data_IF_036774692225
#
_entry.id   IF_036774692225
#
_cell.length_a   1.000
_cell.length_b   1.000
_cell.length_c   1.000
_cell.angle_alpha   90.00
_cell.angle_beta   90.00
_cell.angle_gamma   90.00
#
_symmetry.space_group_name_H-M   'P 1'
#
loop_
_entity.id
_entity.type
_entity.pdbx_description
1 polymer ?
#
# COMPACT_ATOMS: atom_id res chain seq x y z
N UNK A 1 -5.04 -10.81 18.38
CA UNK A 1 -4.21 -11.68 17.04
C UNK A 1 -4.45 -10.36 15.82
N UNK A 2 -2.62 -10.53 15.37
CA UNK A 2 -2.78 -9.10 14.59
C UNK A 2 -3.24 -9.59 12.74
N UNK A 3 -3.85 -9.21 12.23
CA UNK A 3 -4.25 -9.83 11.00
C UNK A 3 -2.90 -8.77 10.10
N UNK A 4 -1.94 -10.47 9.63
CA UNK A 4 -0.98 -9.69 8.60
C UNK A 4 -1.68 -9.26 7.43
N UNK A 5 -1.51 -8.22 7.05
CA UNK A 5 -2.20 -7.41 5.78
C UNK A 5 -1.71 -8.17 4.79
N UNK A 6 -0.02 -7.89 4.62
CA UNK A 6 0.53 -8.50 3.22
C UNK A 6 1.24 -9.54 3.69
N UNK A 7 0.74 -10.55 2.58
CA UNK A 7 1.05 -12.22 3.11
C UNK A 7 2.57 -12.20 1.63
N UNK A 8 3.39 -12.96 2.38
CA UNK A 8 4.58 -13.60 0.95
C UNK A 8 4.10 -15.13 1.17
N UNK A 9 3.99 -16.15 -0.14
CA UNK A 9 4.19 -17.25 -0.32
C UNK A 9 4.54 -17.65 -1.28
N UNK A 10 5.63 -18.39 -1.76
CA UNK A 10 6.69 -18.60 -3.01
C UNK A 10 5.65 -19.22 -3.83
N UNK A 11 4.45 -20.10 -3.14
CA UNK A 11 3.58 -20.84 -4.48
C UNK A 11 2.72 -20.02 -4.60
N UNK A 12 2.14 -19.01 -3.87
CA UNK A 12 1.04 -17.73 -4.56
C UNK A 12 2.05 -16.47 -5.42
N UNK A 13 1.23 -16.02 -6.05
CA UNK A 13 1.60 -15.03 -7.28
C UNK A 13 3.15 -14.98 -7.17
N UNK A 14 3.91 -16.50 -7.42
CA UNK A 14 5.10 -16.46 -7.85
C UNK A 14 6.17 -15.77 -6.53
N UNK A 15 5.53 -15.84 -5.23
CA UNK A 15 6.31 -15.39 -4.12
C UNK A 15 6.63 -13.91 -3.97
N UNK A 16 5.52 -12.95 -4.80
CA UNK A 16 5.16 -11.38 -4.68
C UNK A 16 4.51 -11.25 -3.34
N UNK A 17 5.12 -10.63 -2.46
CA UNK A 17 3.89 -10.04 -1.43
C UNK A 17 2.46 -9.75 -1.88
N UNK A 18 1.60 -9.94 -1.30
CA UNK A 18 -0.13 -9.83 -1.41
C UNK A 18 -0.93 -9.66 -0.49
N UNK A 19 -1.83 -8.48 -0.78
CA UNK A 19 -2.86 -8.08 0.05
C UNK A 19 -3.63 -9.61 0.25
N UNK A 20 -4.09 -9.24 1.64
CA UNK A 20 -4.14 -10.49 2.84
C UNK A 20 -6.21 -10.46 1.86
N UNK A 21 -5.92 -12.21 1.33
CA UNK A 21 -7.63 -11.84 1.28
C UNK A 21 -8.05 -11.70 -0.40
N UNK A 22 -6.65 -11.60 -1.44
CA UNK A 22 -6.77 -11.25 -2.32
C UNK A 22 -5.43 -12.04 -3.04
N UNK A 23 -5.46 -11.53 -4.99
CA UNK A 23 -4.44 -12.25 -5.40
C UNK A 23 -4.11 -10.75 -6.09
N UNK A 24 -3.73 -9.55 -5.00
CA UNK A 24 -3.18 -8.36 -5.71
C UNK A 24 -1.89 -8.11 -4.94
N UNK A 25 -1.21 -8.08 -6.07
CA UNK A 25 0.01 -8.06 -5.49
C UNK A 25 0.09 -6.29 -4.75
N UNK A 26 1.27 -6.40 -3.71
CA UNK A 26 2.03 -5.03 -3.68
C UNK A 26 2.56 -4.01 -4.57
N UNK A 27 2.97 -4.59 -6.18
CA UNK A 27 3.33 -4.13 -7.13
C UNK A 27 2.13 -3.78 -7.81
N UNK A 28 1.24 -4.34 -8.06
CA UNK A 28 0.17 -3.92 -8.94
C UNK A 28 -0.34 -2.76 -7.47
N UNK A 29 -0.84 -3.03 -6.72
CA UNK A 29 -1.29 -1.60 -6.27
C UNK A 29 -0.37 -0.52 -6.62
N UNK A 30 1.26 -0.71 -5.75
CA UNK A 30 1.89 0.82 -6.03
C UNK A 30 2.26 0.90 -7.85
N UNK A 31 1.65 0.50 -8.76
CA UNK A 31 1.14 0.63 -10.26
C UNK A 31 -0.27 1.18 -10.27
N UNK A 32 -1.03 0.88 -9.86
CA UNK A 32 -2.59 1.71 -9.66
C UNK A 32 -2.17 2.89 -9.35
N UNK A 33 -1.19 3.42 -7.72
CA UNK A 33 -0.86 4.17 -7.22
C UNK A 33 -0.17 5.10 -8.24
N UNK A 34 0.92 4.57 -8.66
CA UNK A 34 1.46 5.83 -9.36
C UNK A 34 1.00 6.28 -11.07
N UNK A 35 0.16 5.41 -11.53
CA UNK A 35 -0.70 5.53 -12.90
C UNK A 35 -1.98 7.26 -11.94
N UNK A 36 -1.96 7.37 -10.25
CA UNK A 36 -2.82 8.10 -10.21
C UNK A 36 -4.56 7.71 -9.25
N UNK A 37 -4.34 6.71 -9.09
CA UNK A 37 -5.59 6.03 -8.58
C UNK A 37 -5.11 6.08 -7.22
N UNK A 38 -6.29 6.83 -6.51
CA UNK A 38 -6.00 7.13 -5.02
C UNK A 38 -6.80 5.96 -4.15
N UNK A 39 -6.51 5.88 -2.59
CA UNK A 39 -7.03 4.19 -2.05
C UNK A 39 -8.62 4.41 -1.82
N UNK A 40 -9.09 5.58 -2.40
CA UNK A 40 -10.67 5.05 -2.66
C UNK A 40 -10.60 4.26 -4.06
N UNK A 41 -10.31 4.75 -5.01
CA UNK A 41 -10.24 4.63 -6.56
C UNK A 41 -10.15 2.66 -6.13
N UNK A 42 -8.72 2.25 -5.85
CA UNK A 42 -8.41 1.60 -5.76
C UNK A 42 -9.12 -0.15 -4.83
N UNK A 43 -9.82 0.69 -3.57
CA UNK A 43 -10.70 0.20 -2.72
C UNK A 43 -12.48 -0.07 -3.77
N UNK A 44 -12.54 1.02 -4.66
CA UNK A 44 -13.74 0.54 -5.48
C UNK A 44 -13.76 -0.46 -6.42
N UNK A 45 -11.99 -0.48 -7.24
CA UNK A 45 -12.49 -1.15 -8.03
C UNK A 45 -11.91 -2.62 -7.72
N UNK A 46 -11.28 -2.84 -6.18
CA UNK A 46 -10.69 -3.98 -5.71
C UNK A 46 -11.65 -4.22 -4.24
N UNK A 47 -12.89 -4.52 -4.27
CA UNK A 47 -13.66 -4.66 -3.13
C UNK A 47 -13.58 -5.65 -2.03
N UNK A 48 -12.99 -6.27 -2.65
CA UNK A 48 -12.29 -7.32 -1.34
C UNK A 48 -11.13 -6.57 -0.56
N UNK A 49 -10.36 -5.89 -1.36
CA UNK A 49 -9.42 -5.07 0.09
C UNK A 49 -10.39 -4.13 1.06
N UNK A 50 -9.19 -4.60 2.04
CA UNK A 50 -9.27 -3.36 3.25
C UNK A 50 -8.89 -2.21 3.48
N UNK A 51 -9.14 -1.06 3.92
CA UNK A 51 -8.76 -0.01 3.90
C UNK A 51 -7.35 0.03 4.64
N UNK A 52 -7.11 -0.60 5.62
CA UNK A 52 -6.20 -0.94 6.31
C UNK A 52 -4.67 -1.62 5.49
N UNK A 53 -5.25 -2.94 4.94
CA UNK A 53 -4.70 -3.62 3.91
C UNK A 53 -4.16 -2.54 3.18
N UNK A 54 -4.63 -1.90 2.28
CA UNK A 54 -3.81 -0.79 1.06
C UNK A 54 -2.57 -0.18 2.01
N UNK A 55 -2.93 0.58 3.22
CA UNK A 55 -2.15 0.89 3.89
C UNK A 55 -0.97 0.28 4.22
N UNK A 56 -1.07 -0.81 4.80
CA UNK A 56 -0.22 -2.02 4.85
C UNK A 56 0.99 -2.71 3.78
N UNK A 57 0.09 -2.33 2.95
CA UNK A 57 0.99 -2.98 1.36
C UNK A 57 2.24 -1.81 1.41
N UNK A 58 1.48 -0.30 1.49
CA UNK A 58 2.50 0.54 1.26
C UNK A 58 3.58 0.81 2.19
N UNK A 59 3.26 0.30 3.46
CA UNK A 59 4.36 0.31 4.95
C UNK A 59 5.57 -0.85 4.30
N UNK A 60 4.63 -1.72 3.40
CA UNK A 60 5.84 -2.69 2.94
C UNK A 60 6.57 -2.43 2.22
N UNK A 61 6.05 -1.82 1.44
CA UNK A 61 6.76 -1.48 0.14
C UNK A 61 8.01 -0.15 0.83
N UNK A 62 7.91 0.67 1.55
CA UNK A 62 8.52 1.34 2.47
C UNK A 62 9.70 0.62 3.09
N UNK A 63 9.30 -0.31 3.43
CA UNK A 63 10.34 -1.35 4.40
C UNK A 63 11.14 -2.49 3.74
N UNK A 64 10.69 -2.94 2.19
CA UNK A 64 11.48 -3.26 0.94
C UNK A 64 11.97 -2.46 0.02
N UNK A 65 12.60 -0.97 0.50
CA UNK A 65 12.72 0.03 -0.63
C UNK A 65 13.38 -0.51 -2.00
N UNK A 66 14.94 -1.62 -1.46
CA UNK A 66 15.47 -1.81 -2.94
C UNK A 66 14.34 -2.85 -3.79
N UNK A 67 13.54 -3.56 -2.94
CA UNK A 67 12.79 -4.16 -3.99
C UNK A 67 11.69 -3.48 -4.69
N UNK A 68 11.46 -2.33 -4.51
CA UNK A 68 10.60 -1.55 -5.38
C UNK A 68 10.82 -0.18 -5.70
N UNK A 69 12.13 0.02 -5.70
CA UNK A 69 12.95 1.04 -6.23
C UNK A 69 11.70 2.17 -7.42
N UNK A 70 11.55 1.50 -7.91
CA UNK A 70 10.69 2.20 -9.09
C UNK A 70 10.17 2.97 -8.69
N UNK A 71 8.89 2.42 -7.83
CA UNK A 71 7.85 3.35 -7.28
C UNK A 71 8.40 4.33 -6.66
N UNK A 72 9.61 4.72 -6.20
CA UNK A 72 10.21 5.68 -5.15
C UNK A 72 10.14 6.96 -6.26
N UNK A 73 9.49 8.11 -5.76
CA UNK A 73 9.98 9.72 -6.11
C UNK A 73 11.21 10.08 -5.75
N UNK A 74 12.25 11.14 -6.23
CA UNK A 74 13.83 11.37 -5.91
C UNK A 74 13.52 12.53 -3.98
N UNK A 75 12.41 12.56 -3.99
CA UNK A 75 11.96 12.61 -2.23
C UNK A 75 12.02 11.49 -1.50
N UNK A 76 11.95 10.60 -1.93
CA UNK A 76 11.91 8.94 -1.45
C UNK A 76 10.92 9.05 -0.70
N UNK A 77 9.67 8.86 -1.47
CA UNK A 77 8.37 8.93 -0.91
C UNK A 77 7.66 8.19 -1.95
N UNK A 78 6.90 7.54 -1.59
CA UNK A 78 6.15 6.38 -3.01
C UNK A 78 5.06 7.27 -3.54
N UNK A 79 5.33 7.29 -5.06
CA UNK A 79 5.26 8.00 -5.98
C UNK A 79 3.41 7.79 -6.08
N UNK A 80 2.89 8.92 -6.96
CA UNK A 80 1.31 8.68 -6.93
C UNK A 80 0.30 9.45 -5.47
N UNK A 81 -0.61 9.52 -5.34
CA UNK A 81 -1.44 9.70 -4.29
C UNK A 81 -1.37 9.01 -3.34
N UNK A 82 -1.03 9.27 -1.98
CA UNK A 82 -1.57 8.37 -0.57
C UNK A 82 -2.94 9.06 0.16
N UNK A 83 -3.21 8.35 1.20
CA UNK A 83 -4.18 8.99 2.15
C UNK A 83 -4.27 10.08 2.58
N UNK A 84 -5.26 10.82 2.75
CA UNK A 84 -5.44 12.35 3.04
C UNK A 84 -5.13 12.02 5.21
N UNK A 85 -5.05 13.40 5.59
CA UNK A 85 -5.04 13.24 6.56
C UNK A 85 -6.12 12.90 7.48
N UNK A 86 -7.21 13.46 7.04
CA UNK A 86 -8.56 12.98 7.48
C UNK A 86 -9.20 11.46 7.07
N UNK A 87 -8.53 11.11 6.30
CA UNK A 87 -8.78 9.73 5.49
C UNK A 87 -7.73 8.35 6.57
N UNK A 88 -6.94 8.83 6.62
CA UNK A 88 -5.91 8.34 7.83
C UNK A 88 -6.41 8.41 9.39
N UNK A 89 -7.46 9.19 9.51
CA UNK A 89 -7.29 10.00 11.39
C UNK A 89 -7.40 8.31 11.81
N UNK A 90 -8.99 7.62 11.57
CA UNK A 90 -9.21 6.27 12.29
C UNK A 90 -8.47 5.31 11.76
N UNK A 91 -7.21 5.39 11.26
CA UNK A 91 -6.00 4.15 10.93
C UNK A 91 -4.91 4.51 12.44
N UNK A 92 -4.62 2.84 12.63
CA UNK A 92 -3.61 2.76 13.81
C UNK A 92 -2.41 3.55 13.42
N UNK A 93 -1.37 4.07 14.71
CA UNK A 93 -0.92 5.14 14.82
C UNK A 93 0.51 4.70 13.58
N UNK A 94 1.01 3.60 13.90
CA UNK A 94 2.27 3.41 12.56
C UNK A 94 1.98 3.31 11.60
N UNK A 95 0.49 3.27 11.05
CA UNK A 95 0.22 4.11 9.32
C UNK A 95 0.67 5.28 9.30
N UNK A 96 -0.09 5.90 10.20
CA UNK A 96 -0.02 7.24 9.84
C UNK A 96 1.11 8.37 9.95
N UNK A 97 1.93 7.78 10.88
CA UNK A 97 3.23 8.15 10.87
C UNK A 97 4.23 8.00 9.85
N UNK A 98 3.84 7.39 8.86
CA UNK A 98 4.58 7.23 7.44
C UNK A 98 4.85 7.69 6.53
N UNK A 99 5.88 8.72 6.53
CA UNK A 99 5.92 9.53 4.98
C UNK A 99 5.59 8.94 3.50
N UNK A 100 4.58 9.54 3.00
CA UNK A 100 4.43 9.10 1.69
C UNK A 100 3.27 8.11 1.60
N UNK A 101 2.73 7.53 2.95
CA UNK A 101 1.27 7.05 3.16
C UNK A 101 0.02 7.95 3.13
N UNK A 102 0.69 8.89 3.85
CA UNK A 102 -0.54 9.99 4.10
C UNK A 102 -0.03 11.03 3.62
N UNK A 103 -0.46 11.73 2.64
CA UNK A 103 -0.07 12.99 2.10
C UNK A 103 -0.41 14.12 2.61
N UNK A 104 0.31 15.26 3.15
CA UNK A 104 0.36 16.08 3.78
C UNK A 104 0.16 16.94 2.94
N UNK A 105 -0.50 17.75 2.25
CA UNK A 105 -0.81 18.91 1.20
C UNK A 105 0.16 20.02 1.57
#
# INVERSE_FOLDING_TARGET
MTIKWVKVDPLVMNGEPFCFGTRLTVRNLLEMRSNGFTPKAILAENPELRWVGIAEAYRYAHENRARFSDFFGADGTLEGPGYTPEEAADMPEHLRSLQGIVVTG
#
